data_IF_055711834962
#
_entry.id   IF_055711834962
#
_cell.length_a   1.000
_cell.length_b   1.000
_cell.length_c   1.000
_cell.angle_alpha   90.00
_cell.angle_beta   90.00
_cell.angle_gamma   90.00
#
_symmetry.space_group_name_H-M   'P 1'
#
loop_
_entity.id
_entity.type
_entity.pdbx_description
1 polymer ?
#
# COMPACT_ATOMS: atom_id res chain seq x y z
N UNK A 1 -31.84 25.45 41.36
CA UNK A 1 -31.12 26.79 40.52
C UNK A 1 -30.13 25.61 39.35
N UNK A 2 -30.42 26.33 37.95
CA UNK A 2 -29.54 25.57 37.21
C UNK A 2 -28.63 26.66 36.74
N UNK A 3 -27.22 25.86 36.65
CA UNK A 3 -25.85 26.92 36.10
C UNK A 3 -26.06 27.04 34.63
N UNK A 4 -25.79 28.57 34.35
CA UNK A 4 -26.00 29.11 32.90
C UNK A 4 -24.43 28.30 32.62
N UNK A 5 -24.48 27.02 31.79
CA UNK A 5 -23.32 26.48 30.85
C UNK A 5 -22.67 28.14 29.86
N UNK A 6 -21.18 28.48 30.70
CA UNK A 6 -20.74 29.37 29.66
C UNK A 6 -20.19 29.38 28.72
N UNK A 7 -20.48 29.87 27.45
CA UNK A 7 -20.29 29.80 25.86
C UNK A 7 -18.75 29.71 25.78
N UNK A 8 -17.92 28.78 25.51
CA UNK A 8 -16.59 28.52 25.76
C UNK A 8 -15.93 29.27 24.12
N UNK A 9 -15.07 30.33 23.96
CA UNK A 9 -14.35 30.73 22.85
C UNK A 9 -14.07 29.45 22.03
N UNK A 10 -14.80 29.82 20.97
CA UNK A 10 -14.09 28.59 19.72
C UNK A 10 -12.32 29.00 19.44
N UNK A 11 -11.99 27.82 20.06
CA UNK A 11 -10.12 27.75 19.74
C UNK A 11 -10.06 27.76 18.31
N UNK A 12 -8.63 28.47 17.70
CA UNK A 12 -8.37 28.96 16.53
C UNK A 12 -7.88 27.10 15.45
N UNK A 13 -8.34 26.63 14.58
CA UNK A 13 -8.21 25.44 13.59
C UNK A 13 -6.99 24.61 14.13
N UNK A 14 -5.60 25.53 14.13
CA UNK A 14 -4.08 24.77 14.63
C UNK A 14 -4.07 24.77 16.12
N UNK A 15 -5.17 25.55 17.16
CA UNK A 15 -4.81 24.90 18.23
C UNK A 15 -5.87 23.51 19.25
N UNK A 16 -6.58 22.99 17.78
CA UNK A 16 -7.43 21.81 17.66
C UNK A 16 -6.38 20.43 17.74
N UNK A 17 -7.00 19.54 18.45
CA UNK A 17 -6.13 18.17 18.50
C UNK A 17 -6.40 17.80 17.00
N UNK A 18 -5.43 16.68 16.68
CA UNK A 18 -5.92 15.63 15.39
C UNK A 18 -6.94 15.27 14.95
N UNK A 19 -8.41 15.60 14.43
CA UNK A 19 -9.68 15.21 14.08
C UNK A 19 -9.21 13.62 14.06
N UNK A 20 -8.90 12.92 13.56
CA UNK A 20 -8.41 11.59 14.28
C UNK A 20 -8.38 11.17 15.15
N UNK A 21 -7.20 11.36 15.51
CA UNK A 21 -7.23 11.26 16.98
C UNK A 21 -8.38 11.42 18.13
N UNK A 22 -9.22 12.18 18.08
CA UNK A 22 -10.49 12.93 18.34
C UNK A 22 -11.74 11.82 17.93
N UNK A 23 -11.33 11.24 17.06
CA UNK A 23 -12.62 10.62 16.32
C UNK A 23 -11.96 8.60 16.68
N UNK A 24 -10.79 8.85 17.88
CA UNK A 24 -10.39 7.56 17.80
C UNK A 24 -10.10 6.55 16.72
N UNK A 25 -9.62 7.13 15.88
CA UNK A 25 -9.11 6.23 14.20
C UNK A 25 -7.55 6.85 14.11
N UNK A 26 -6.91 5.56 14.55
CA UNK A 26 -5.43 5.31 14.61
C UNK A 26 -5.42 5.73 13.03
N UNK A 27 -3.46 6.42 12.97
CA UNK A 27 -3.01 6.84 11.78
C UNK A 27 -2.92 5.63 10.86
N UNK A 28 -2.78 5.63 9.64
CA UNK A 28 -2.97 4.59 8.62
C UNK A 28 -1.70 4.99 7.77
N UNK A 29 -0.12 4.22 7.96
CA UNK A 29 0.78 4.18 7.23
C UNK A 29 0.78 3.18 5.56
N UNK A 30 1.29 3.19 5.19
CA UNK A 30 1.44 2.10 4.18
C UNK A 30 2.42 1.08 4.00
N UNK A 31 1.55 -0.06 4.32
CA UNK A 31 2.20 -1.31 4.89
C UNK A 31 4.06 -1.56 4.01
N UNK A 32 4.68 -2.50 4.46
CA UNK A 32 5.87 -2.35 3.56
C UNK A 32 5.87 -3.16 2.24
N UNK A 33 4.69 -3.76 1.95
CA UNK A 33 4.24 -4.10 0.41
C UNK A 33 3.71 -3.40 0.00
N UNK A 34 3.12 -2.33 0.34
CA UNK A 34 2.60 -1.04 -0.75
C UNK A 34 3.82 -0.28 -0.94
N UNK A 35 4.92 -0.09 0.11
CA UNK A 35 5.84 0.79 -0.44
C UNK A 35 7.05 0.27 -1.60
N UNK A 36 6.89 -0.61 -1.20
CA UNK A 36 7.44 -1.77 -2.71
C UNK A 36 7.13 -1.72 -3.96
N UNK A 37 5.54 -1.86 -3.92
CA UNK A 37 5.01 -1.61 -4.94
C UNK A 37 4.85 0.13 -5.40
N UNK A 38 5.27 1.12 -4.56
CA UNK A 38 5.42 2.69 -5.03
C UNK A 38 6.45 3.00 -5.58
N UNK A 39 7.75 2.11 -4.93
CA UNK A 39 9.40 2.38 -5.34
C UNK A 39 9.20 1.66 -6.86
N UNK A 40 8.89 0.59 -7.40
CA UNK A 40 8.26 -0.39 -8.66
C UNK A 40 8.24 0.82 -9.39
N UNK A 41 6.92 0.98 -9.14
CA UNK A 41 6.23 2.29 -10.02
C UNK A 41 7.03 3.18 -10.03
N UNK A 42 7.56 3.97 -9.32
CA UNK A 42 8.44 5.14 -9.69
C UNK A 42 9.75 5.20 -10.32
N UNK A 43 10.34 3.70 -10.31
CA UNK A 43 11.91 3.17 -11.15
C UNK A 43 10.74 3.24 -12.87
N UNK A 44 10.27 2.07 -12.80
CA UNK A 44 9.32 2.21 -13.66
C UNK A 44 9.19 3.52 -14.85
N UNK A 45 8.76 4.59 -13.82
CA UNK A 45 7.81 5.64 -14.46
C UNK A 45 9.57 7.02 -14.58
N UNK A 46 10.21 6.14 -14.71
CA UNK A 46 11.76 6.94 -14.23
C UNK A 46 11.45 8.51 -13.12
N UNK A 47 10.92 8.39 -11.87
CA UNK A 47 10.67 9.23 -10.97
C UNK A 47 11.43 8.53 -9.79
N UNK A 48 12.11 10.05 -9.26
CA UNK A 48 12.58 9.92 -8.02
C UNK A 48 11.66 9.24 -6.62
N UNK A 49 12.18 8.54 -6.13
CA UNK A 49 11.43 7.85 -4.34
C UNK A 49 12.15 8.12 -3.75
N UNK A 50 11.78 8.58 -1.98
CA UNK A 50 10.37 8.85 -1.85
C UNK A 50 9.35 9.95 -3.26
N UNK A 51 8.18 9.61 -3.61
CA UNK A 51 7.30 10.30 -3.92
C UNK A 51 5.59 10.94 -3.73
N UNK A 52 4.83 11.64 -3.62
CA UNK A 52 3.56 11.92 -3.97
C UNK A 52 2.73 10.86 -4.31
N UNK A 53 2.52 11.64 -5.50
CA UNK A 53 1.66 10.30 -6.59
C UNK A 53 1.93 8.95 -6.08
N UNK A 54 3.33 8.18 -6.27
CA UNK A 54 3.26 6.77 -6.17
C UNK A 54 2.81 6.29 -4.66
N UNK A 55 2.94 7.48 -4.14
CA UNK A 55 2.59 7.01 -2.33
C UNK A 55 0.80 7.16 -2.27
N UNK A 56 0.65 8.27 -2.65
CA UNK A 56 -1.17 8.76 -2.88
C UNK A 56 -1.87 7.50 -4.20
N UNK A 57 -0.88 6.69 -4.85
CA UNK A 57 -1.71 5.37 -5.33
C UNK A 57 -1.38 4.77 -4.53
N UNK A 58 -0.43 4.45 -3.66
CA UNK A 58 -0.56 2.96 -3.04
C UNK A 58 -1.19 2.76 -1.80
N UNK A 59 -1.55 3.97 -1.33
CA UNK A 59 -2.64 4.49 -0.18
C UNK A 59 -4.45 4.22 -0.41
N UNK A 60 -4.25 4.73 -1.79
CA UNK A 60 -5.45 4.43 -2.34
C UNK A 60 -5.69 2.60 -2.49
N UNK A 61 -4.89 2.06 -2.93
CA UNK A 61 -5.07 0.55 -3.71
C UNK A 61 -5.59 -0.22 -1.82
N UNK A 62 -5.37 0.17 -1.08
CA UNK A 62 -5.81 0.25 0.85
C UNK A 62 -7.17 -0.30 0.79
N UNK A 63 -7.80 1.14 -0.24
CA UNK A 63 -9.37 1.12 -0.04
C UNK A 63 -9.97 -0.49 -0.67
N UNK A 64 -9.32 -1.24 -1.64
CA UNK A 64 -9.78 -2.47 -1.97
C UNK A 64 -9.17 -3.74 -1.77
N UNK A 65 -10.50 -4.09 -0.85
CA UNK A 65 -10.17 -5.19 -0.48
C UNK A 65 -9.18 -6.17 -0.61
N UNK A 66 -8.16 -6.55 -0.08
CA UNK A 66 -7.14 -7.65 -0.46
C UNK A 66 -7.67 -8.87 -1.19
N UNK A 67 -7.42 -9.05 -2.45
CA UNK A 67 -8.02 -10.21 -2.97
C UNK A 67 -7.41 -11.46 -2.21
N UNK A 68 -8.29 -12.39 -2.18
CA UNK A 68 -8.28 -13.28 -1.07
C UNK A 68 -6.95 -14.15 -0.86
N UNK A 69 -5.70 -14.21 0.27
CA UNK A 69 -4.64 -15.25 1.23
C UNK A 69 -5.11 -15.60 -0.09
N UNK A 70 -4.05 -16.07 -1.26
CA UNK A 70 -3.76 -16.96 -2.33
C UNK A 70 -2.89 -17.74 -2.00
N UNK A 71 -3.93 -19.12 -1.90
CA UNK A 71 -3.92 -20.54 -1.17
C UNK A 71 -2.26 -20.67 -0.73
N UNK A 72 -1.36 -20.95 -0.31
CA UNK A 72 -0.43 -21.24 -0.12
C UNK A 72 -0.29 -22.96 -0.64
N UNK A 73 -0.42 -23.40 -1.28
CA UNK A 73 -0.75 -24.99 -2.07
C UNK A 73 -0.62 -24.81 -3.17
N UNK A 74 -0.31 -24.29 -4.00
CA UNK A 74 0.19 -24.71 -5.38
C UNK A 74 2.00 -24.46 -6.14
N UNK A 75 2.67 -25.63 -5.48
CA UNK A 75 3.87 -26.48 -6.27
C UNK A 75 2.89 -25.62 -7.87
N UNK A 76 3.23 -24.83 -8.61
CA UNK A 76 3.44 -25.25 -10.05
C UNK A 76 4.58 -26.29 -10.21
N UNK A 77 4.93 -27.72 -10.06
CA UNK A 77 4.94 -28.32 -10.70
C UNK A 77 5.74 -27.85 -12.12
N UNK A 78 7.06 -27.99 -11.90
CA UNK A 78 8.03 -27.18 -13.44
C UNK A 78 7.65 -28.63 -14.39
N UNK A 79 6.50 -27.63 -15.63
CA UNK A 79 6.37 -28.94 -16.58
C UNK A 79 7.65 -28.57 -17.24
N UNK A 80 8.71 -29.65 -17.27
CA UNK A 80 9.95 -29.98 -17.99
C UNK A 80 10.02 -29.17 -19.27
N UNK A 81 11.07 -28.07 -19.94
CA UNK A 81 11.15 -28.42 -21.35
C UNK A 81 11.50 -29.39 -21.80
N UNK A 82 11.60 -30.66 -22.63
CA UNK A 82 12.13 -31.88 -23.09
C UNK A 82 13.54 -30.97 -23.88
N UNK A 83 14.53 -31.43 -23.48
CA UNK A 83 15.59 -31.41 -23.97
C UNK A 83 15.70 -31.59 -25.96
N UNK A 84 15.40 -30.64 -26.44
CA UNK A 84 15.55 -30.90 -28.09
C UNK A 84 16.95 -31.46 -28.34
N UNK A 85 16.93 -33.01 -29.01
CA UNK A 85 18.11 -33.51 -29.29
C UNK A 85 18.42 -32.76 -30.59
N UNK A 86 20.21 -32.37 -30.88
CA UNK A 86 20.62 -32.09 -31.93
C UNK A 86 21.58 -33.51 -32.20
N UNK A 87 21.40 -34.43 -33.27
CA UNK A 87 22.21 -35.20 -34.03
C UNK A 87 22.24 -34.49 -35.07
N UNK A 88 23.63 -34.25 -35.44
CA UNK A 88 24.47 -34.57 -36.94
C UNK A 88 25.73 -34.37 -36.40
N UNK A 89 25.93 -36.45 -36.57
CA UNK A 89 26.29 -36.39 -38.05
C UNK A 89 27.96 -35.99 -38.43
N UNK A 90 28.60 -37.08 -37.85
CA UNK A 90 29.64 -37.73 -39.08
C UNK A 90 29.80 -36.15 -39.56
N UNK A 91 31.46 -35.98 -39.71
CA UNK A 91 33.10 -36.54 -40.62
C UNK A 91 34.46 -36.84 -39.41
#
# INVERSE_FOLDING_TARGET
MRYRRMARTPRAPWKRDNPRKRAGKASRHLSPAQKSAAKSRAKRAGRRYPNLVDNMRAASASKKKPAAKRRVGRKRAASKPAARRSGAAAR
#
